data_IF_111606644968
#
_entry.id   IF_111606644968
#
_cell.length_a   1.000
_cell.length_b   1.000
_cell.length_c   1.000
_cell.angle_alpha   90.00
_cell.angle_beta   90.00
_cell.angle_gamma   90.00
#
_symmetry.space_group_name_H-M   'P 1'
#
loop_
_entity.id
_entity.type
_entity.pdbx_description
1 polymer ?
#
# COMPACT_ATOMS: atom_id res chain seq x y z
N UNK A 1 4.84 27.04 -1.93
CA UNK A 1 4.36 26.71 -0.45
C UNK A 1 4.45 28.39 -0.04
N UNK A 2 3.20 29.06 0.66
CA UNK A 2 3.70 30.07 0.79
C UNK A 2 3.78 29.44 2.69
N UNK A 3 4.80 30.44 3.31
CA UNK A 3 4.98 29.85 4.92
C UNK A 3 3.83 30.98 5.56
N UNK A 4 3.20 30.35 6.73
CA UNK A 4 2.40 30.34 7.69
C UNK A 4 2.96 30.90 8.95
N UNK A 5 3.57 31.95 9.42
CA UNK A 5 4.05 32.35 10.52
C UNK A 5 2.92 32.32 11.72
N UNK A 6 3.53 31.49 12.54
CA UNK A 6 2.88 31.99 13.62
C UNK A 6 2.83 32.50 14.59
N UNK A 7 2.67 33.45 14.75
CA UNK A 7 2.59 34.12 16.56
C UNK A 7 2.88 33.86 17.79
N UNK A 8 3.82 33.77 18.99
CA UNK A 8 4.23 33.22 19.93
C UNK A 8 3.65 34.03 21.05
N UNK A 9 2.59 34.07 21.65
CA UNK A 9 2.44 34.97 22.84
C UNK A 9 2.97 33.95 24.42
N UNK A 10 4.32 35.13 24.23
CA UNK A 10 5.01 34.49 25.98
C UNK A 10 3.97 35.13 26.92
N UNK A 11 3.95 34.15 27.81
CA UNK A 11 3.42 34.38 29.31
C UNK A 11 4.78 33.98 30.65
N UNK A 12 5.34 34.80 30.95
CA UNK A 12 6.76 34.88 31.98
C UNK A 12 5.94 34.31 33.43
N UNK A 13 6.66 33.47 34.06
CA UNK A 13 6.31 33.82 35.38
C UNK A 13 7.65 33.27 36.01
N UNK A 14 8.68 34.32 36.73
CA UNK A 14 9.71 33.63 37.01
C UNK A 14 9.02 33.14 38.85
N UNK A 15 9.93 32.86 39.28
CA UNK A 15 9.85 32.16 40.66
C UNK A 15 11.88 31.67 40.96
N UNK A 16 12.19 32.84 41.86
CA UNK A 16 13.80 32.99 42.17
C UNK A 16 14.33 31.70 43.61
N UNK A 17 15.07 31.34 43.79
CA UNK A 17 16.04 30.97 45.01
C UNK A 17 16.50 29.06 44.99
N UNK A 18 17.38 28.94 44.70
CA UNK A 18 18.70 29.12 45.68
C UNK A 18 19.63 28.21 45.18
N UNK A 19 21.35 28.85 45.77
CA UNK A 19 22.67 28.87 45.42
C UNK A 19 22.69 27.95 46.57
N UNK A 20 23.53 26.65 46.12
CA UNK A 20 25.27 26.35 46.83
C UNK A 20 26.53 26.00 45.76
N UNK A 21 27.19 26.69 45.74
CA UNK A 21 28.55 26.55 45.03
C UNK A 21 29.54 25.66 45.76
N UNK A 22 29.66 25.20 45.16
CA UNK A 22 31.18 24.40 45.57
C UNK A 22 32.29 24.58 44.46
N UNK A 23 33.16 25.15 44.49
CA UNK A 23 34.52 24.90 43.54
C UNK A 23 35.15 23.60 43.63
N UNK A 24 35.48 23.63 42.26
CA UNK A 24 37.40 22.53 42.24
C UNK A 24 37.32 23.16 41.03
N UNK A 25 39.12 24.01 40.89
CA UNK A 25 39.27 24.01 39.90
C UNK A 25 40.18 22.92 38.52
N UNK A 26 40.44 22.87 37.68
CA UNK A 26 41.20 22.15 36.71
C UNK A 26 41.40 22.85 35.29
N UNK A 27 42.15 23.14 35.48
CA UNK A 27 42.06 24.06 33.84
C UNK A 27 42.86 23.16 32.33
N UNK A 28 42.06 23.87 31.61
CA UNK A 28 42.60 23.73 30.09
C UNK A 28 42.20 22.60 28.97
N UNK A 29 41.57 23.76 27.78
CA UNK A 29 42.08 23.58 26.57
C UNK A 29 41.17 22.48 25.64
N UNK A 30 40.26 23.90 25.10
CA UNK A 30 39.95 23.91 23.38
C UNK A 30 40.04 22.68 22.66
N UNK A 31 39.14 21.76 22.32
CA UNK A 31 38.44 21.02 21.66
C UNK A 31 36.98 20.67 21.28
N UNK A 32 36.14 21.33 20.10
CA UNK A 32 35.18 20.91 19.62
C UNK A 32 35.42 19.99 19.01
N UNK A 33 35.55 18.78 19.45
CA UNK A 33 35.48 17.37 19.13
C UNK A 33 34.34 16.97 19.38
N UNK A 34 33.37 16.90 17.87
CA UNK A 34 32.04 16.17 18.18
C UNK A 34 32.55 14.81 18.45
N UNK A 35 31.88 14.20 19.91
CA UNK A 35 31.98 13.13 20.39
C UNK A 35 31.22 11.46 19.04
N UNK A 36 32.04 11.05 18.32
CA UNK A 36 31.71 10.18 17.35
C UNK A 36 31.69 8.82 18.83
N UNK A 37 30.40 8.31 18.75
CA UNK A 37 30.35 7.27 19.60
C UNK A 37 31.07 6.17 18.65
N UNK A 38 31.90 5.31 19.38
CA UNK A 38 32.76 4.31 18.94
C UNK A 38 31.94 2.98 18.57
N UNK A 39 30.57 3.20 18.79
CA UNK A 39 30.00 2.05 18.48
C UNK A 39 29.11 1.89 17.52
N UNK A 40 28.23 0.88 16.63
CA UNK A 40 27.34 0.67 15.70
C UNK A 40 26.40 1.70 15.82
N UNK A 41 25.63 2.59 14.66
CA UNK A 41 24.64 3.00 14.28
C UNK A 41 23.16 2.01 14.77
N UNK A 42 22.97 1.93 15.60
CA UNK A 42 21.75 1.14 15.99
C UNK A 42 20.20 1.60 15.06
N UNK A 43 19.40 1.10 14.25
CA UNK A 43 18.23 1.74 13.60
C UNK A 43 17.34 0.76 13.84
N UNK A 44 16.55 1.41 14.21
CA UNK A 44 14.75 0.56 14.35
C UNK A 44 13.92 0.77 13.19
N UNK A 45 13.48 -0.26 12.57
CA UNK A 45 12.40 -0.29 11.26
C UNK A 45 11.35 -0.81 11.74
N UNK A 46 10.26 0.05 11.67
CA UNK A 46 8.62 -0.29 12.11
C UNK A 46 8.49 -1.06 10.46
N UNK A 47 8.27 -2.65 10.32
CA UNK A 47 7.96 -3.41 9.34
C UNK A 47 6.37 -4.16 9.44
N UNK A 48 5.32 -4.30 8.53
CA UNK A 48 4.61 -5.54 8.49
C UNK A 48 4.70 -6.93 7.97
N UNK A 49 5.68 -6.77 6.66
CA UNK A 49 5.55 -7.60 5.92
C UNK A 49 6.82 -8.78 6.96
N UNK A 50 6.14 -10.36 6.22
CA UNK A 50 7.13 -11.31 7.14
C UNK A 50 8.33 -11.65 6.90
N UNK A 51 9.45 -11.96 8.14
CA UNK A 51 10.58 -11.90 7.41
C UNK A 51 11.14 -11.40 7.22
N UNK A 52 10.96 -9.66 7.31
CA UNK A 52 12.11 -8.59 7.10
C UNK A 52 12.85 -9.06 7.98
N UNK A 53 12.75 -9.40 9.36
CA UNK A 53 13.81 -9.96 10.58
C UNK A 53 15.08 -10.54 9.70
N UNK A 54 14.76 -11.76 8.97
CA UNK A 54 15.66 -12.20 8.38
C UNK A 54 16.16 -11.50 6.99
N UNK A 55 15.63 -10.72 6.34
CA UNK A 55 16.13 -9.72 5.41
C UNK A 55 17.27 -8.99 6.40
N UNK A 56 17.11 -8.14 7.47
CA UNK A 56 17.61 -6.98 7.60
C UNK A 56 18.72 -8.03 8.55
N UNK A 57 18.79 -8.71 9.12
CA UNK A 57 19.95 -9.85 9.31
C UNK A 57 21.14 -10.14 8.29
N UNK A 58 20.51 -9.98 6.75
CA UNK A 58 21.77 -10.11 5.98
C UNK A 58 22.83 -8.87 6.07
N UNK A 59 22.14 -7.71 6.10
CA UNK A 59 22.60 -6.49 6.02
C UNK A 59 23.03 -6.44 7.26
N UNK A 60 22.69 -6.87 8.66
CA UNK A 60 23.48 -6.98 9.62
C UNK A 60 24.76 -7.88 10.07
N UNK A 61 24.83 -8.62 8.85
CA UNK A 61 26.09 -9.52 8.70
C UNK A 61 27.20 -9.11 7.88
N UNK A 62 26.69 -7.96 7.16
CA UNK A 62 27.96 -7.07 6.26
C UNK A 62 28.37 -5.72 6.51
N UNK A 63 27.59 -4.97 7.46
CA UNK A 63 27.50 -3.73 7.59
C UNK A 63 27.64 -3.73 9.53
N UNK A 64 28.66 -4.32 9.95
CA UNK A 64 29.12 -4.07 11.53
C UNK A 64 28.94 -2.40 11.86
N UNK A 65 29.22 -1.13 11.04
CA UNK A 65 29.03 -0.21 11.06
C UNK A 65 27.53 0.31 11.67
N UNK A 66 26.55 -0.44 11.16
CA UNK A 66 25.20 -0.10 11.46
C UNK A 66 24.11 -1.32 11.08
N UNK A 67 23.48 -1.36 12.69
CA UNK A 67 22.28 -2.27 12.86
C UNK A 67 21.04 -2.38 12.77
N UNK A 68 20.63 -3.07 11.82
CA UNK A 68 18.67 -2.33 11.87
C UNK A 68 18.26 -3.43 12.88
N UNK A 69 17.39 -2.95 13.56
CA UNK A 69 16.41 -4.25 14.46
C UNK A 69 14.85 -4.06 13.96
N UNK A 70 14.10 -4.88 13.23
CA UNK A 70 12.74 -5.23 12.57
C UNK A 70 12.16 -4.93 13.58
N UNK A 71 10.68 -4.37 14.12
CA UNK A 71 9.81 -4.23 14.82
C UNK A 71 8.67 -4.84 14.01
N UNK A 72 7.74 -6.07 14.23
CA UNK A 72 6.97 -6.35 13.66
C UNK A 72 5.67 -5.13 14.14
N UNK A 73 4.76 -5.22 13.00
CA UNK A 73 3.67 -3.90 12.92
C UNK A 73 2.59 -4.60 12.69
N UNK A 74 1.38 -4.30 12.85
CA UNK A 74 -0.15 -4.53 11.83
C UNK A 74 0.14 -3.45 10.51
N UNK A 75 -0.37 -3.90 9.42
CA UNK A 75 -0.36 -3.00 8.30
C UNK A 75 -1.76 -2.07 8.30
N UNK A 76 -1.96 -1.45 7.28
CA UNK A 76 -2.95 -0.16 7.00
C UNK A 76 -2.89 0.68 8.17
N UNK A 77 -4.20 1.24 8.52
CA UNK A 77 -4.79 2.72 8.86
C UNK A 77 -3.73 2.83 10.40
N UNK A 78 -4.01 1.76 10.91
CA UNK A 78 -3.53 1.63 12.28
C UNK A 78 -2.20 1.95 12.45
N UNK A 79 -1.36 1.36 11.31
CA UNK A 79 0.13 1.73 11.39
C UNK A 79 0.52 3.68 10.62
N UNK A 80 -0.27 3.86 10.44
CA UNK A 80 -0.42 5.36 9.96
C UNK A 80 -0.57 6.07 11.36
N UNK A 81 -1.43 5.69 11.90
CA UNK A 81 -2.08 6.39 12.73
C UNK A 81 -0.93 6.29 14.38
N UNK A 82 -0.68 5.42 14.28
CA UNK A 82 1.17 5.09 15.31
C UNK A 82 2.13 5.53 15.24
N UNK A 83 1.92 5.64 13.62
CA UNK A 83 3.77 6.64 12.74
C UNK A 83 3.05 8.12 13.33
N UNK A 84 1.91 8.90 13.25
CA UNK A 84 1.98 10.17 13.32
C UNK A 84 1.79 10.41 14.75
N UNK A 85 1.21 9.07 15.22
CA UNK A 85 1.59 9.93 16.87
C UNK A 85 2.91 9.46 17.41
N UNK A 86 3.47 8.59 16.90
CA UNK A 86 5.16 8.66 17.66
C UNK A 86 5.95 9.66 17.25
N UNK A 87 5.50 9.95 16.09
CA UNK A 87 6.37 11.94 15.38
C UNK A 87 5.86 12.58 15.99
N UNK A 88 5.04 13.09 16.00
CA UNK A 88 4.09 13.96 17.52
C UNK A 88 4.99 13.90 18.67
N UNK A 89 4.96 12.84 19.35
CA UNK A 89 5.31 12.29 20.75
C UNK A 89 7.15 12.76 20.21
N UNK A 90 8.10 12.95 19.30
CA UNK A 90 9.06 12.62 18.83
C UNK A 90 9.83 11.50 19.55
N UNK A 91 9.09 9.90 18.92
CA UNK A 91 9.65 8.60 19.69
C UNK A 91 9.30 7.91 18.42
N UNK A 92 9.54 8.46 17.31
CA UNK A 92 9.31 7.42 15.80
C UNK A 92 10.78 6.31 15.54
N UNK A 93 10.70 5.39 15.01
CA UNK A 93 11.29 4.50 14.45
C UNK A 93 12.48 5.74 13.55
N UNK A 94 13.82 4.74 13.21
CA UNK A 94 14.35 5.74 12.16
C UNK A 94 13.77 4.97 10.95
N UNK A 95 13.04 3.92 10.43
CA UNK A 95 12.51 3.55 9.24
C UNK A 95 11.22 2.72 9.67
N UNK A 96 10.57 3.29 8.55
CA UNK A 96 8.61 2.77 8.18
C UNK A 96 8.68 1.76 7.21
N UNK A 97 8.30 0.75 7.23
CA UNK A 97 7.53 0.39 5.96
C UNK A 97 5.73 1.16 5.86
N UNK A 98 5.51 2.13 4.59
CA UNK A 98 4.70 2.76 4.33
C UNK A 98 4.05 2.42 3.11
N UNK A 99 2.72 2.15 2.74
CA UNK A 99 2.07 2.25 1.98
C UNK A 99 2.19 3.29 0.90
N UNK A 100 1.83 3.41 -0.21
CA UNK A 100 2.01 4.56 -1.02
C UNK A 100 0.93 5.62 -0.77
N UNK A 101 -0.21 5.11 -0.72
CA UNK A 101 -1.43 6.23 -0.70
C UNK A 101 -1.24 6.68 0.95
N UNK A 102 -0.73 6.23 1.51
CA UNK A 102 -0.07 7.06 3.51
C UNK A 102 0.78 7.86 3.00
N UNK A 103 1.83 8.06 2.35
CA UNK A 103 3.14 8.56 2.60
C UNK A 103 2.06 10.70 2.19
N UNK A 104 1.66 10.72 1.47
CA UNK A 104 0.90 12.15 1.83
C UNK A 104 0.12 12.30 3.03
N UNK A 105 -0.20 11.63 3.38
CA UNK A 105 -0.86 11.65 4.94
C UNK A 105 0.23 11.95 5.95
N UNK A 106 1.48 11.08 5.99
CA UNK A 106 2.62 11.15 6.45
C UNK A 106 3.56 11.97 6.35
N UNK A 107 3.64 12.98 5.14
CA UNK A 107 4.07 13.89 4.66
C UNK A 107 3.79 14.97 5.31
N UNK A 108 2.44 15.31 5.18
CA UNK A 108 0.91 16.00 5.38
C UNK A 108 1.64 16.91 7.23
N UNK A 109 1.70 15.06 8.27
CA UNK A 109 1.86 15.45 9.50
C UNK A 109 3.31 15.45 10.07
N UNK A 110 4.20 15.72 8.88
CA UNK A 110 5.75 15.83 9.19
C UNK A 110 6.32 14.96 9.96
N UNK A 111 5.98 13.60 9.31
CA UNK A 111 6.56 12.36 10.16
C UNK A 111 7.98 11.43 9.34
N UNK A 112 7.82 11.70 8.08
CA UNK A 112 9.07 11.76 7.18
C UNK A 112 9.98 12.47 6.55
N UNK A 113 11.18 11.94 6.72
CA UNK A 113 12.60 12.90 6.26
C UNK A 113 12.33 13.32 4.60
N UNK A 114 12.46 14.11 4.17
CA UNK A 114 13.51 14.21 2.73
C UNK A 114 14.71 13.51 2.69
N UNK A 115 14.86 12.51 1.76
CA UNK A 115 16.21 12.16 1.75
C UNK A 115 16.81 12.12 0.06
N UNK A 116 16.29 12.89 -0.45
CA UNK A 116 16.90 13.29 -1.84
C UNK A 116 18.27 13.22 -2.38
N UNK A 117 18.79 13.83 -0.84
CA UNK A 117 20.14 14.16 -1.15
C UNK A 117 21.11 12.54 -0.72
N UNK A 118 20.61 11.77 -0.05
CA UNK A 118 21.23 10.37 0.59
C UNK A 118 21.10 9.22 -0.60
N UNK A 119 19.94 9.56 -1.76
CA UNK A 119 19.52 8.82 -2.65
C UNK A 119 19.83 8.77 -4.55
N UNK A 120 20.84 9.92 -4.35
CA UNK A 120 20.73 10.44 -5.79
C UNK A 120 21.02 9.38 -6.41
N UNK A 121 20.61 9.06 -7.75
CA UNK A 121 20.66 8.23 -8.90
C UNK A 121 20.26 6.98 -8.71
N UNK A 122 19.17 6.83 -7.35
CA UNK A 122 18.60 5.56 -7.39
C UNK A 122 17.34 5.59 -8.11
N UNK A 123 16.56 6.47 -8.20
CA UNK A 123 16.05 6.50 -9.17
C UNK A 123 15.65 5.64 -10.51
N UNK A 124 16.72 5.63 -11.07
CA UNK A 124 16.68 4.49 -12.31
C UNK A 124 16.82 3.45 -11.81
N UNK A 125 17.10 3.01 -11.00
CA UNK A 125 16.54 1.42 -10.67
C UNK A 125 14.93 1.01 -10.70
N UNK A 126 14.11 1.78 -10.75
CA UNK A 126 12.32 1.90 -10.69
C UNK A 126 11.96 2.80 -11.93
N UNK A 127 10.55 1.98 -12.14
CA UNK A 127 9.58 2.92 -12.69
C UNK A 127 8.97 3.95 -12.45
N UNK A 128 8.86 4.66 -13.78
CA UNK A 128 8.89 6.31 -13.62
C UNK A 128 7.67 6.97 -12.39
N UNK A 129 6.51 6.06 -13.09
CA UNK A 129 5.37 5.61 -12.19
C UNK A 129 4.97 5.76 -10.87
N UNK A 130 6.12 4.35 -10.54
CA UNK A 130 6.46 3.99 -8.75
C UNK A 130 7.41 5.30 -8.22
N UNK A 131 8.41 5.52 -8.72
CA UNK A 131 9.07 6.48 -8.17
C UNK A 131 8.49 7.14 -7.63
N UNK A 132 7.35 8.15 -8.79
CA UNK A 132 6.76 9.57 -8.51
C UNK A 132 5.91 9.38 -7.19
N UNK A 133 5.27 8.18 -6.99
CA UNK A 133 4.81 8.11 -5.98
C UNK A 133 5.53 8.32 -4.24
N UNK A 134 6.60 8.00 -4.86
CA UNK A 134 7.53 8.25 -3.07
C UNK A 134 7.98 9.91 -3.51
N UNK A 135 8.02 10.62 -4.47
CA UNK A 135 8.25 11.83 -4.50
C UNK A 135 7.17 12.82 -4.24
N UNK A 136 6.43 12.36 -4.17
CA UNK A 136 4.73 12.37 -4.58
C UNK A 136 4.96 14.28 -5.67
N UNK A 137 5.48 13.76 -6.53
CA UNK A 137 5.84 14.14 -7.65
C UNK A 137 6.54 15.29 -7.87
N UNK A 138 7.08 15.95 -6.64
CA UNK A 138 7.86 16.96 -6.62
C UNK A 138 9.93 16.64 -6.73
N UNK A 139 10.22 17.17 -5.72
CA UNK A 139 11.91 16.99 -5.79
C UNK A 139 12.43 16.39 -4.54
N UNK A 140 11.09 16.30 -4.01
CA UNK A 140 11.60 15.71 -2.43
C UNK A 140 11.51 14.15 -2.58
N UNK A 141 12.45 13.47 -2.05
CA UNK A 141 11.95 11.91 -1.87
C UNK A 141 11.97 11.23 -0.43
N UNK A 142 10.36 10.87 -0.07
CA UNK A 142 10.10 10.61 1.35
C UNK A 142 10.49 9.23 1.50
N UNK A 143 10.93 8.50 0.21
CA UNK A 143 10.74 6.50 0.51
C UNK A 143 11.11 6.11 -0.13
N UNK A 144 11.68 5.53 -0.67
CA UNK A 144 12.23 4.39 -1.24
C UNK A 144 11.58 3.20 -1.84
N UNK A 145 11.19 2.85 -3.28
CA UNK A 145 9.82 1.90 -3.48
C UNK A 145 10.13 0.56 -3.34
N UNK A 146 9.75 -0.40 -2.49
CA UNK A 146 9.75 -1.31 -2.05
C UNK A 146 9.40 -2.61 -2.62
N UNK A 147 7.64 -2.35 -2.66
CA UNK A 147 6.88 -3.95 -3.91
C UNK A 147 5.81 -2.49 -4.40
N UNK A 148 5.43 -3.61 -5.33
CA UNK A 148 3.82 -3.03 -6.43
C UNK A 148 3.15 -4.21 -5.95
N UNK A 149 1.74 -3.57 -6.54
CA UNK A 149 0.75 -4.64 -6.06
C UNK A 149 0.05 -4.81 -7.47
N UNK A 150 0.13 -4.59 -8.51
CA UNK A 150 -0.63 -4.89 -10.06
C UNK A 150 -1.39 -5.45 -9.64
N UNK A 151 -2.70 -5.40 -9.91
CA UNK A 151 -3.91 -6.24 -9.98
C UNK A 151 -4.09 -6.76 -11.04
N UNK A 152 -4.59 -8.30 -10.46
CA UNK A 152 -4.74 -9.64 -11.04
C UNK A 152 -6.46 -10.02 -11.12
N UNK A 153 -6.21 -11.37 -12.09
CA UNK A 153 -7.72 -11.78 -11.88
C UNK A 153 -6.71 -13.37 -11.37
N UNK A 154 -7.64 -13.87 -10.06
CA UNK A 154 -6.91 -15.52 -9.57
C UNK A 154 -8.18 -15.95 -9.43
N UNK A 155 -8.37 -17.58 -10.09
CA UNK A 155 -8.98 -18.25 -10.76
C UNK A 155 -9.16 -19.76 -10.21
N UNK A 156 -9.78 -20.70 -9.60
CA UNK A 156 -9.58 -21.55 -9.63
C UNK A 156 -9.97 -22.32 -10.94
N UNK A 157 -8.73 -22.77 -11.16
CA UNK A 157 -8.68 -23.31 -12.59
C UNK A 157 -9.31 -24.91 -12.89
N UNK A 158 -8.95 -25.59 -11.42
CA UNK A 158 -9.71 -26.76 -11.65
C UNK A 158 -11.42 -26.82 -11.83
N UNK A 159 -12.18 -25.80 -10.69
CA UNK A 159 -13.27 -25.61 -11.12
C UNK A 159 -14.12 -24.67 -12.20
N UNK A 160 -13.36 -23.77 -12.65
CA UNK A 160 -13.84 -23.40 -13.69
C UNK A 160 -13.32 -24.20 -15.68
N UNK A 161 -12.85 -25.52 -15.05
CA UNK A 161 -13.02 -26.56 -15.86
C UNK A 161 -13.92 -27.25 -15.75
N UNK A 162 -14.83 -27.67 -14.43
CA UNK A 162 -16.06 -28.58 -13.57
C UNK A 162 -17.18 -27.79 -14.22
N UNK A 163 -17.11 -26.52 -14.05
CA UNK A 163 -18.48 -25.65 -14.51
C UNK A 163 -18.30 -25.29 -15.86
N UNK A 164 -17.36 -25.53 -16.35
CA UNK A 164 -17.01 -25.09 -18.05
C UNK A 164 -17.61 -23.83 -18.76
N UNK A 165 -16.45 -22.80 -17.54
CA UNK A 165 -16.24 -21.70 -17.35
C UNK A 165 -15.71 -21.09 -18.05
N UNK A 166 -15.15 -19.99 -19.16
CA UNK A 166 -14.01 -19.25 -19.59
C UNK A 166 -13.85 -18.25 -18.83
N UNK A 167 -12.02 -18.04 -18.76
CA UNK A 167 -11.52 -16.75 -18.51
C UNK A 167 -12.35 -15.65 -18.84
N UNK A 168 -12.70 -14.63 -18.03
CA UNK A 168 -13.46 -13.59 -18.29
C UNK A 168 -11.87 -12.24 -18.89
N UNK A 169 -12.04 -12.14 -20.06
CA UNK A 169 -11.32 -10.79 -20.63
C UNK A 169 -11.52 -9.61 -20.60
N UNK A 170 -13.19 -9.69 -20.41
CA UNK A 170 -13.73 -8.29 -20.44
C UNK A 170 -14.66 -8.32 -18.86
N UNK A 171 -15.03 -7.27 -18.41
CA UNK A 171 -15.88 -7.17 -17.24
C UNK A 171 -17.59 -7.66 -17.29
N UNK A 172 -17.96 -6.77 -18.42
CA UNK A 172 -19.71 -8.08 -19.03
C UNK A 172 -19.17 -9.66 -19.20
N UNK A 173 -18.53 -10.04 -19.60
CA UNK A 173 -18.17 -11.54 -19.48
C UNK A 173 -17.87 -11.43 -18.20
N UNK A 174 -17.24 -11.13 -17.53
CA UNK A 174 -17.26 -11.51 -15.91
C UNK A 174 -18.67 -11.69 -15.35
N UNK A 175 -19.58 -10.74 -15.48
CA UNK A 175 -20.89 -10.59 -14.98
C UNK A 175 -21.63 -11.97 -15.52
N UNK A 176 -21.13 -12.04 -17.08
CA UNK A 176 -21.95 -13.36 -17.85
C UNK A 176 -21.82 -14.53 -16.80
N UNK A 177 -19.96 -14.84 -16.98
CA UNK A 177 -20.10 -15.70 -15.84
C UNK A 177 -20.09 -15.68 -14.73
N UNK A 178 -20.49 -14.93 -13.99
CA UNK A 178 -20.86 -14.86 -12.40
C UNK A 178 -22.82 -15.09 -12.29
N UNK A 179 -23.09 -15.09 -13.44
CA UNK A 179 -24.45 -15.32 -13.27
C UNK A 179 -24.68 -16.42 -13.67
N UNK A 180 -23.70 -16.84 -14.61
CA UNK A 180 -24.18 -18.22 -15.19
C UNK A 180 -23.81 -19.09 -14.54
N UNK A 181 -22.57 -19.01 -13.64
CA UNK A 181 -21.98 -20.07 -12.45
C UNK A 181 -23.65 -19.37 -10.69
N UNK A 182 -23.66 -18.94 -10.80
CA UNK A 182 -25.08 -18.71 -9.98
C UNK A 182 -26.26 -19.25 -10.35
N UNK A 183 -26.19 -19.77 -11.61
CA UNK A 183 -27.24 -20.87 -12.62
C UNK A 183 -27.64 -21.58 -11.88
N UNK A 184 -26.24 -22.40 -12.80
CA UNK A 184 -25.75 -23.67 -12.39
C UNK A 184 -25.14 -24.44 -10.83
N UNK A 185 -25.05 -23.51 -10.49
CA UNK A 185 -24.47 -23.77 -8.79
C UNK A 185 -24.95 -22.64 -7.68
N UNK A 186 -25.89 -22.84 -7.38
CA UNK A 186 -26.66 -21.45 -6.55
C UNK A 186 -25.19 -21.01 -5.31
N UNK A 187 -24.95 -21.98 -4.60
CA UNK A 187 -24.25 -21.95 -3.42
C UNK A 187 -23.06 -21.52 -3.88
N UNK A 188 -22.20 -21.29 -5.12
CA UNK A 188 -21.04 -20.71 -5.51
C UNK A 188 -21.69 -19.45 -5.64
N UNK A 189 -20.22 -18.77 -5.27
CA UNK A 189 -19.93 -17.07 -5.95
C UNK A 189 -18.82 -17.33 -7.31
N UNK A 190 -18.97 -16.89 -8.30
CA UNK A 190 -17.64 -16.08 -8.54
C UNK A 190 -16.81 -15.56 -7.74
N UNK A 191 -17.07 -14.82 -7.33
CA UNK A 191 -16.47 -13.79 -6.20
C UNK A 191 -17.43 -13.26 -5.34
N UNK A 192 -16.01 -12.47 -4.44
CA UNK A 192 -17.23 -11.68 -3.32
C UNK A 192 -17.05 -9.69 -3.48
N UNK A 193 -17.62 -9.19 -3.30
CA UNK A 193 -17.32 -7.91 -3.21
C UNK A 193 -17.12 -7.06 -1.52
N UNK A 194 -16.05 -6.77 -1.17
CA UNK A 194 -16.10 -6.53 0.00
C UNK A 194 -15.28 -5.14 0.78
N UNK A 195 -16.86 -4.92 1.12
CA UNK A 195 -17.12 -3.40 1.69
C UNK A 195 -15.91 -3.02 2.85
N UNK A 196 -15.24 -3.93 3.22
CA UNK A 196 -13.91 -3.84 4.14
C UNK A 196 -12.83 -3.03 3.52
N UNK A 197 -12.65 -3.50 1.73
CA UNK A 197 -11.77 -3.47 1.45
C UNK A 197 -11.87 -1.98 0.40
N UNK A 198 -11.22 -0.96 0.76
CA UNK A 198 -10.98 0.43 -0.05
C UNK A 198 -9.97 0.15 -0.64
N UNK A 199 -8.41 -0.21 -0.32
CA UNK A 199 -7.38 -0.30 -1.60
C UNK A 199 -7.91 -0.98 -2.48
N UNK A 200 -8.70 -2.26 -2.62
CA UNK A 200 -9.10 -2.88 -3.93
C UNK A 200 -9.89 -2.05 -4.52
N UNK A 201 -10.70 -1.83 -3.99
CA UNK A 201 -11.79 -0.58 -4.84
C UNK A 201 -11.69 0.19 -5.53
N UNK A 202 -9.90 1.18 -4.68
CA UNK A 202 -9.31 2.19 -5.59
C UNK A 202 -8.61 1.84 -6.86
N UNK A 203 -8.16 0.46 -6.54
CA UNK A 203 -7.33 -0.15 -7.45
C UNK A 203 -8.13 -0.56 -8.98
N UNK A 204 -9.58 -0.80 -8.46
CA UNK A 204 -10.73 -1.16 -9.59
C UNK A 204 -10.63 0.54 -10.84
N UNK A 205 -11.09 0.87 -9.20
CA UNK A 205 -11.46 2.27 -10.25
C UNK A 205 -10.42 3.16 -10.78
N UNK A 206 -9.09 3.18 -10.39
CA UNK A 206 -8.01 3.58 -10.88
C UNK A 206 -7.35 2.30 -12.52
N UNK A 207 -8.17 1.54 -12.93
CA UNK A 207 -7.53 0.72 -13.28
C UNK A 207 -8.89 1.40 -14.78
N UNK A 208 -10.38 1.73 -14.34
CA UNK A 208 -11.51 2.56 -14.73
C UNK A 208 -11.11 4.19 -15.14
N UNK A 209 -9.69 4.54 -14.89
CA UNK A 209 -9.51 5.91 -15.27
C UNK A 209 -9.48 6.76 -14.29
N UNK A 210 -9.87 6.40 -13.25
CA UNK A 210 -10.26 6.79 -12.04
C UNK A 210 -9.49 8.31 -11.58
N UNK A 211 -9.46 9.29 -10.88
CA UNK A 211 -8.54 10.21 -10.77
C UNK A 211 -9.03 11.38 -9.22
N UNK A 212 -8.90 10.35 -8.23
CA UNK A 212 -9.64 10.36 -7.19
C UNK A 212 -8.92 11.39 -6.49
N UNK A 213 -7.41 12.02 -6.54
CA UNK A 213 -7.26 13.47 -6.41
C UNK A 213 -6.36 13.80 -7.46
N UNK A 214 -6.46 15.26 -7.63
CA UNK A 214 -5.51 16.16 -8.43
C UNK A 214 -5.65 17.39 -8.13
N UNK A 215 -4.50 18.00 -8.98
CA UNK A 215 -4.81 19.83 -8.57
C UNK A 215 -5.45 20.49 -9.38
N UNK A 216 -5.98 21.26 -9.10
CA UNK A 216 -6.86 22.48 -10.23
C UNK A 216 -5.99 24.00 -9.91
N UNK A 217 -4.85 24.67 -10.04
CA UNK A 217 -4.38 26.00 -9.76
C UNK A 217 -3.50 25.29 -8.26
N UNK A 218 -3.52 25.69 -7.12
CA UNK A 218 -3.54 25.43 -5.95
C UNK A 218 -4.44 24.74 -5.08
N UNK A 219 -5.72 24.35 -5.70
CA UNK A 219 -6.46 23.79 -4.92
C UNK A 219 -6.76 22.04 -5.17
N UNK A 220 -6.76 21.51 -4.24
CA UNK A 220 -6.85 19.89 -4.25
C UNK A 220 -8.18 19.95 -5.03
N UNK A 221 -8.45 18.97 -5.93
CA UNK A 221 -9.38 18.38 -6.81
C UNK A 221 -9.91 16.66 -6.09
N UNK A 222 -10.73 16.45 -5.48
CA UNK A 222 -11.20 15.32 -5.04
C UNK A 222 -12.19 15.13 -5.91
N UNK A 223 -12.01 13.83 -6.66
CA UNK A 223 -12.84 13.10 -7.94
C UNK A 223 -13.28 11.63 -7.70
N UNK A 224 -13.20 11.72 -5.90
CA UNK A 224 -13.36 10.14 -5.54
C UNK A 224 -14.90 9.50 -6.86
N UNK A 225 -16.26 10.48 -6.35
CA UNK A 225 -17.22 10.53 -7.25
C UNK A 225 -17.31 10.64 -8.88
N UNK A 226 -16.17 10.62 -9.17
CA UNK A 226 -16.21 10.77 -10.95
C UNK A 226 -16.43 9.64 -11.63
N UNK A 227 -16.75 9.80 -13.09
CA UNK A 227 -17.37 8.72 -13.85
C UNK A 227 -17.16 7.90 -13.97
N UNK A 228 -15.53 7.21 -13.97
CA UNK A 228 -14.82 6.04 -13.63
C UNK A 228 -15.52 5.48 -12.70
N UNK A 229 -15.22 6.16 -11.35
CA UNK A 229 -15.49 5.34 -9.87
C UNK A 229 -16.80 4.83 -10.06
N UNK A 230 -17.80 6.07 -10.74
CA UNK A 230 -19.39 5.30 -10.44
C UNK A 230 -19.76 4.66 -11.47
N UNK A 231 -18.97 4.18 -12.73
CA UNK A 231 -18.96 2.94 -13.28
C UNK A 231 -18.53 1.44 -12.69
N UNK A 232 -18.01 1.77 -11.56
CA UNK A 232 -16.78 0.68 -10.93
C UNK A 232 -18.23 0.54 -9.93
N UNK A 233 -18.25 1.32 -9.35
CA UNK A 233 -19.36 1.23 -8.25
C UNK A 233 -21.00 0.51 -8.91
N UNK A 234 -21.39 0.93 -9.68
CA UNK A 234 -22.65 0.72 -10.44
C UNK A 234 -22.62 -1.02 -10.99
N UNK A 235 -21.63 -1.29 -11.69
CA UNK A 235 -21.26 -2.55 -11.83
C UNK A 235 -21.45 -4.00 -10.66
N UNK A 236 -20.44 -3.24 -9.71
CA UNK A 236 -20.04 -4.17 -8.18
C UNK A 236 -21.27 -3.96 -7.90
N UNK A 237 -21.88 -3.22 -7.62
CA UNK A 237 -23.12 -2.92 -6.64
C UNK A 237 -24.33 -3.59 -7.17
N UNK A 238 -24.28 -3.41 -8.61
CA UNK A 238 -25.31 -3.86 -9.14
C UNK A 238 -25.07 -5.82 -9.28
N UNK A 239 -23.99 -6.51 -9.10
CA UNK A 239 -24.00 -7.56 -9.24
C UNK A 239 -24.04 -8.47 -7.84
N UNK A 240 -23.77 -7.31 -6.86
CA UNK A 240 -24.51 -7.96 -5.46
C UNK A 240 -25.76 -7.51 -5.42
N UNK A 241 -26.28 -7.03 -5.78
CA UNK A 241 -27.97 -6.38 -5.66
C UNK A 241 -28.84 -7.35 -6.58
N UNK A 242 -28.70 -7.73 -7.75
CA UNK A 242 -28.85 -9.02 -8.21
C UNK A 242 -28.12 -10.51 -7.41
N UNK A 243 -27.99 -10.57 -6.86
CA UNK A 243 -26.85 -11.85 -5.89
C UNK A 243 -25.93 -12.57 -6.87
N UNK A 244 -25.82 -11.81 -7.88
CA UNK A 244 -24.41 -12.46 -8.55
C UNK A 244 -23.58 -12.96 -8.48
N UNK A 245 -23.34 -12.11 -7.59
CA UNK A 245 -21.51 -12.33 -6.65
C UNK A 245 -22.09 -12.21 -5.03
N UNK A 246 -21.10 -12.74 -4.51
CA UNK A 246 -21.27 -12.51 -2.79
C UNK A 246 -20.55 -11.24 -2.33
N UNK A 247 -21.07 -11.01 -0.93
CA UNK A 247 -20.50 -9.40 -0.36
C UNK A 247 -20.23 -9.47 1.04
N UNK A 248 -19.61 -10.88 1.01
CA UNK A 248 -19.20 -11.01 2.74
C UNK A 248 -17.66 -10.50 3.11
N UNK A 249 -17.33 -9.83 4.02
CA UNK A 249 -15.99 -9.79 4.11
C UNK A 249 -14.96 -10.63 4.01
N UNK A 250 -13.89 -9.79 3.17
CA UNK A 250 -12.46 -10.73 2.99
C UNK A 250 -11.95 -10.74 4.52
N UNK A 251 -10.49 -11.85 4.19
CA UNK A 251 -10.01 -12.17 5.79
C UNK A 251 -10.24 -12.02 6.70
N UNK A 252 -11.84 -12.99 6.15
CA UNK A 252 -12.53 -13.40 7.69
C UNK A 252 -12.66 -15.00 7.50
N UNK A 253 -12.71 -16.25 8.39
CA UNK A 253 -12.58 -17.09 8.59
C UNK A 253 -13.86 -17.64 7.92
N UNK A 254 -14.89 -17.39 7.77
CA UNK A 254 -16.21 -17.15 6.51
C UNK A 254 -15.49 -17.22 5.02
N UNK A 255 -14.63 -16.39 4.79
CA UNK A 255 -14.44 -15.92 3.51
C UNK A 255 -12.77 -16.76 2.99
N UNK A 256 -12.28 -17.19 4.23
CA UNK A 256 -11.19 -18.27 3.99
C UNK A 256 -11.91 -19.54 3.96
N UNK A 257 -12.82 -19.86 4.51
CA UNK A 257 -13.39 -21.28 4.89
C UNK A 257 -14.01 -21.13 2.81
N UNK A 258 -14.31 -20.30 2.28
CA UNK A 258 -15.09 -20.26 0.84
C UNK A 258 -14.03 -20.36 -0.24
N UNK A 259 -13.11 -19.85 0.11
CA UNK A 259 -11.65 -20.21 -1.23
C UNK A 259 -11.19 -21.75 -0.97
N UNK A 260 -11.21 -21.87 0.44
CA UNK A 260 -10.48 -23.43 0.45
C UNK A 260 -11.38 -24.56 0.20
N UNK A 261 -12.53 -24.07 0.42
CA UNK A 261 -13.70 -25.44 -0.33
C UNK A 261 -14.14 -25.29 -1.45
N UNK A 262 -14.20 -24.10 -2.12
CA UNK A 262 -14.46 -23.87 -3.55
C UNK A 262 -15.90 -23.32 -3.51
N UNK A 263 -16.39 -22.45 -2.53
CA UNK A 263 -17.57 -21.49 -2.35
C UNK A 263 -17.46 -20.40 -3.22
N UNK A 264 -16.29 -20.09 -2.94
CA UNK A 264 -15.59 -19.08 -4.30
C UNK A 264 -14.70 -19.28 -5.15
N UNK A 265 -15.12 -19.19 -6.58
CA UNK A 265 -14.08 -20.04 -7.44
C UNK A 265 -12.97 -18.67 -7.92
N UNK A 266 -12.97 -18.04 -7.72
CA UNK A 266 -12.40 -16.52 -8.34
C UNK A 266 -12.05 -15.64 -7.15
N UNK A 267 -10.94 -14.80 -7.15
CA UNK A 267 -10.31 -13.80 -6.48
C UNK A 267 -10.04 -12.33 -7.51
N UNK A 268 -10.21 -11.06 -7.09
CA UNK A 268 -9.43 -9.92 -7.67
C UNK A 268 -8.64 -10.02 -6.80
N UNK A 269 -7.57 -9.54 -6.97
CA UNK A 269 -6.52 -9.30 -5.69
C UNK A 269 -4.84 -9.03 -6.70
N UNK A 270 -3.84 -8.73 -6.18
CA UNK A 270 -2.84 -8.36 -6.21
C UNK A 270 -1.48 -9.24 -6.80
N UNK A 271 -0.36 -8.92 -7.02
CA UNK A 271 0.36 -10.01 -7.80
C UNK A 271 1.11 -10.07 -6.04
N UNK A 272 0.50 -9.95 -4.66
CA UNK A 272 0.32 -10.88 -3.40
C UNK A 272 0.13 -11.64 -2.92
N UNK A 273 -1.16 -12.32 -4.24
CA UNK A 273 -2.06 -13.27 -3.71
C UNK A 273 -1.43 -14.53 -3.43
N UNK A 274 -0.66 -14.94 -3.91
CA UNK A 274 -0.30 -16.31 -3.35
C UNK A 274 0.21 -16.50 -1.74
N UNK A 275 0.61 -15.49 -1.57
CA UNK A 275 1.17 -15.50 0.43
C UNK A 275 -0.04 -15.59 0.74
N UNK A 276 -1.12 -14.81 0.61
CA UNK A 276 -2.36 -15.27 1.52
C UNK A 276 -3.39 -16.04 0.99
N UNK A 277 -3.63 -16.51 -0.27
CA UNK A 277 -4.17 -18.00 -0.81
C UNK A 277 -3.35 -18.89 0.15
N UNK A 278 -2.13 -19.06 0.33
CA UNK A 278 -1.35 -19.94 1.28
C UNK A 278 -1.77 -20.20 2.41
N UNK A 279 -2.21 -18.91 3.27
CA UNK A 279 -3.09 -18.92 4.62
C UNK A 279 -4.68 -19.38 4.65
N UNK A 280 -5.32 -18.61 3.47
CA UNK A 280 -6.57 -18.80 3.78
C UNK A 280 -7.07 -19.93 2.83
N UNK A 281 -6.18 -20.80 1.96
CA UNK A 281 -6.76 -21.51 1.19
C UNK A 281 -5.89 -22.65 0.98
N UNK A 282 -4.85 -23.24 1.99
CA UNK A 282 -4.13 -24.16 1.97
C UNK A 282 -4.26 -25.13 0.77
N UNK A 283 -5.12 -25.86 1.41
CA UNK A 283 -5.94 -27.31 0.62
C UNK A 283 -6.40 -27.22 -0.96
N UNK A 284 -5.71 -25.81 -1.14
CA UNK A 284 -6.25 -25.78 -2.93
C UNK A 284 -4.85 -25.60 -3.48
N UNK A 285 -3.70 -25.38 -2.80
CA UNK A 285 -2.43 -25.65 -3.83
C UNK A 285 -2.66 -26.04 -4.92
N UNK A 286 -1.64 -25.50 -5.44
CA UNK A 286 -1.74 -25.75 -7.08
C UNK A 286 -3.13 -26.07 -8.13
N UNK A 287 -4.00 -25.20 -8.00
CA UNK A 287 -5.42 -25.37 -8.26
C UNK A 287 -6.00 -23.97 -8.74
N UNK A 288 -4.85 -23.05 -8.01
CA UNK A 288 -4.99 -21.74 -8.72
C UNK A 288 -4.79 -21.46 -10.03
N UNK A 289 -4.79 -20.22 -10.91
CA UNK A 289 -4.12 -20.06 -11.79
C UNK A 289 -4.56 -18.25 -11.99
N UNK A 290 -3.34 -17.29 -12.91
CA UNK A 290 -3.60 -15.98 -12.88
C UNK A 290 -3.78 -15.42 -14.14
N UNK A 291 -4.67 -14.55 -14.52
CA UNK A 291 -4.66 -13.94 -15.42
C UNK A 291 -4.38 -12.16 -15.71
N UNK A 292 -4.62 -11.55 -16.61
CA UNK A 292 -5.19 -10.15 -16.27
C UNK A 292 -6.42 -9.75 -15.95
N UNK A 293 -6.45 -8.73 -15.47
CA UNK A 293 -7.83 -8.41 -15.10
C UNK A 293 -8.65 -8.18 -16.28
N UNK A 294 -10.25 -8.36 -15.94
CA UNK A 294 -11.06 -7.98 -17.20
C UNK A 294 -11.04 -6.29 -17.42
N UNK A 295 -10.89 -6.38 -18.87
CA UNK A 295 -11.14 -5.13 -18.92
C UNK A 295 -12.61 -4.16 -19.40
N UNK A 296 -12.33 -3.25 -19.55
CA UNK A 296 -13.80 -2.73 -19.57
C UNK A 296 -14.30 -2.42 -21.03
N UNK A 297 -13.08 -2.04 -22.13
CA UNK A 297 -13.93 -2.64 -23.28
C UNK A 297 -12.48 -3.68 -23.93
N UNK A 298 -13.06 -4.08 -25.07
CA UNK A 298 -12.26 -4.91 -25.89
C UNK A 298 -11.00 -4.55 -26.31
N UNK A 299 -9.82 -4.87 -26.06
CA UNK A 299 -8.79 -4.38 -26.52
C UNK A 299 -7.73 -3.82 -26.18
N UNK A 300 -8.17 -3.19 -25.11
CA UNK A 300 -7.92 -1.97 -23.90
C UNK A 300 -7.08 -3.40 -22.49
N UNK A 301 -5.68 -2.77 -22.52
CA UNK A 301 -5.04 -3.55 -21.33
C UNK A 301 -4.47 -2.28 -20.61
N UNK A 302 -5.73 -2.35 -19.28
CA UNK A 302 -4.96 -1.74 -18.03
C UNK A 302 -5.36 -2.35 -17.21
N UNK A 303 -4.14 -2.42 -15.88
CA UNK A 303 -4.60 -2.44 -14.71
C UNK A 303 -4.26 -1.20 -13.77
N UNK A 304 -5.44 -1.70 -12.14
CA UNK A 304 -4.59 -0.79 -11.50
C UNK A 304 -4.20 -1.07 -10.10
N UNK A 305 -3.79 -0.73 -9.68
CA UNK A 305 -2.81 -0.95 -8.26
C UNK A 305 -3.43 -1.12 -6.61
N UNK A 306 -3.27 -2.22 -6.23
CA UNK A 306 -3.86 -2.52 -4.63
C UNK A 306 -2.16 -3.16 -3.73
N UNK A 307 -2.32 -2.10 -2.88
CA UNK A 307 -1.12 -2.00 -2.34
C UNK A 307 0.24 -1.16 -3.23
N UNK A 308 0.86 -2.04 -2.35
CA UNK A 308 2.55 -1.83 -2.83
C UNK A 308 2.85 -0.59 -1.25
N UNK A 309 4.41 -0.78 -1.14
CA UNK A 309 4.81 0.15 -0.07
C UNK A 309 6.14 0.41 -0.45
N UNK A 310 6.30 0.98 0.57
CA UNK A 310 7.73 2.23 0.29
C UNK A 310 8.60 1.52 1.57
N UNK A 311 9.92 1.98 1.92
CA UNK A 311 10.75 2.16 2.91
C UNK A 311 10.86 3.49 3.09
N UNK A 312 10.49 4.17 4.18
CA UNK A 312 10.86 5.77 4.00
C UNK A 312 11.46 5.71 5.38
N UNK A 313 12.15 6.78 5.60
CA UNK A 313 12.83 7.57 6.79
C UNK A 313 12.26 8.25 7.65
N UNK A 314 12.27 8.48 8.79
CA UNK A 314 11.33 9.41 9.61
C UNK A 314 11.82 10.67 10.31
N UNK A 315 11.15 11.29 10.34
CA UNK A 315 11.76 12.58 10.71
C UNK A 315 12.37 12.41 11.76
N UNK A 316 12.11 12.27 12.40
CA UNK A 316 12.55 11.95 14.07
C UNK A 316 14.54 11.25 13.80
N UNK A 317 14.36 10.33 13.29
CA UNK A 317 16.10 9.31 13.23
C UNK A 317 16.83 10.09 13.20
N UNK A 318 17.75 10.16 14.05
CA UNK A 318 18.98 10.90 14.35
C UNK A 318 20.10 10.74 13.19
N UNK A 319 19.65 9.34 12.26
CA UNK A 319 20.97 8.61 11.66
C UNK A 319 20.26 8.48 9.97
N UNK A 320 19.87 9.76 9.81
CA UNK A 320 19.18 9.58 7.93
C UNK A 320 19.99 8.96 7.44
N UNK A 321 21.33 9.39 6.91
CA UNK A 321 22.22 8.53 6.40
C UNK A 321 22.60 7.78 6.24
N UNK A 322 22.80 6.79 7.62
CA UNK A 322 22.18 5.63 7.53
C UNK A 322 21.47 4.30 7.31
N UNK A 323 20.35 5.42 7.67
CA UNK A 323 18.41 4.73 7.44
C UNK A 323 18.64 4.49 5.48
N UNK A 324 18.98 6.03 5.08
CA UNK A 324 18.78 5.46 3.83
C UNK A 324 19.52 4.86 2.88
N UNK A 325 20.68 4.80 3.26
CA UNK A 325 21.95 3.39 2.98
C UNK A 325 20.94 1.76 2.99
N UNK A 326 20.56 2.05 4.41
CA UNK A 326 20.00 0.36 4.55
C UNK A 326 18.68 0.62 3.43
N UNK A 327 17.40 1.68 3.43
CA UNK A 327 16.92 1.20 2.36
C UNK A 327 17.00 1.66 1.03
N UNK A 328 18.05 1.86 0.80
CA UNK A 328 18.67 2.16 -0.70
C UNK A 328 19.07 0.13 -0.83
N UNK A 329 19.73 -0.60 0.28
CA UNK A 329 20.25 -1.61 -0.14
C UNK A 329 19.09 -2.82 -0.04
N UNK A 330 18.30 -2.68 0.72
CA UNK A 330 16.45 -3.44 0.97
C UNK A 330 15.96 -3.03 -0.40
N UNK A 331 15.89 -2.51 -0.71
CA UNK A 331 15.25 -2.52 -1.83
C UNK A 331 16.09 -2.10 -3.33
N UNK A 332 17.21 -2.24 -3.49
CA UNK A 332 17.99 -2.22 -4.86
C UNK A 332 19.09 -3.17 -5.37
N UNK A 333 19.34 -4.15 -3.73
CA UNK A 333 20.57 -5.12 -4.06
C UNK A 333 20.37 -6.35 -4.17
N UNK A 334 20.92 -6.88 -5.25
CA UNK A 334 20.26 -8.16 -5.32
C UNK A 334 20.18 -9.39 -4.45
N UNK A 335 21.14 -9.55 -3.50
CA UNK A 335 20.76 -10.66 -2.34
C UNK A 335 19.33 -10.14 -1.49
N UNK A 336 19.45 -8.61 -1.25
CA UNK A 336 17.88 -7.87 -0.16
C UNK A 336 16.86 -8.27 -1.48
N UNK A 337 16.56 -8.13 -2.57
CA UNK A 337 15.71 -8.29 -3.30
C UNK A 337 15.30 -9.64 -3.63
N UNK A 338 16.58 -10.92 -3.77
CA UNK A 338 16.03 -12.16 -3.51
C UNK A 338 15.36 -12.59 -2.22
N UNK A 339 16.14 -12.16 -1.06
CA UNK A 339 15.68 -12.42 0.38
C UNK A 339 14.25 -11.71 0.64
N UNK A 340 13.69 -11.04 0.16
CA UNK A 340 12.67 -9.98 -0.12
C UNK A 340 11.41 -10.99 -0.68
N UNK A 341 11.51 -11.53 -1.67
CA UNK A 341 10.92 -12.39 -2.62
C UNK A 341 10.65 -13.80 -2.04
N UNK A 342 11.39 -14.08 -1.15
CA UNK A 342 11.36 -15.57 -0.63
C UNK A 342 10.78 -15.89 1.21
N UNK A 343 11.44 -14.72 1.78
CA UNK A 343 11.27 -14.65 2.70
C UNK A 343 9.66 -13.86 3.51
N UNK A 344 9.69 -12.95 2.19
CA UNK A 344 8.44 -12.06 2.87
C UNK A 344 7.11 -11.85 1.75
N UNK A 345 7.33 -12.63 0.74
CA UNK A 345 6.55 -12.85 -0.09
C UNK A 345 5.90 -11.18 -1.18
N UNK A 346 7.16 -10.68 -1.08
CA UNK A 346 7.48 -9.45 -1.56
C UNK A 346 7.33 -9.63 -3.20
N UNK A 347 6.70 -8.57 -3.81
CA UNK A 347 7.53 -8.59 -5.64
C UNK A 347 7.32 -7.04 -5.61
N UNK A 348 8.87 -7.40 -5.90
CA UNK A 348 9.70 -6.13 -5.43
C UNK A 348 9.43 -4.93 -6.52
N UNK A 349 9.43 -3.58 -6.43
CA UNK A 349 9.90 -2.43 -6.79
C UNK A 349 10.70 -2.00 -8.01
N UNK A 350 11.68 -2.61 -7.66
CA UNK A 350 13.01 -2.07 -8.34
C UNK A 350 12.81 -3.20 -9.97
N UNK A 351 13.55 -2.45 -10.79
CA UNK A 351 13.51 -2.88 -12.42
C UNK A 351 14.39 -4.22 -12.45
N UNK A 352 15.49 -4.47 -11.86
CA UNK A 352 16.51 -5.46 -11.53
C UNK A 352 15.74 -6.85 -10.72
N UNK A 353 14.71 -7.08 -10.12
CA UNK A 353 14.25 -7.98 -9.52
C UNK A 353 13.52 -8.54 -10.80
N UNK A 354 13.21 -8.13 -11.63
CA UNK A 354 12.15 -8.88 -12.89
C UNK A 354 13.59 -9.53 -13.68
N UNK A 355 14.51 -9.08 -13.30
CA UNK A 355 15.90 -9.97 -14.64
C UNK A 355 16.24 -10.66 -13.37
N UNK A 356 16.54 -10.86 -12.24
CA UNK A 356 17.61 -11.47 -10.93
C UNK A 356 16.82 -12.68 -11.17
N UNK A 357 17.55 -13.76 -10.78
CA UNK A 357 17.19 -15.34 -10.06
C UNK A 357 16.09 -15.16 -9.01
N UNK A 358 15.67 -14.08 -8.54
CA UNK A 358 14.60 -14.00 -7.81
C UNK A 358 13.22 -14.17 -8.27
N UNK A 359 13.18 -13.82 -9.52
CA UNK A 359 11.51 -13.96 -10.09
C UNK A 359 11.61 -15.55 -11.30
N UNK A 360 13.01 -16.03 -11.23
CA UNK A 360 12.69 -16.62 -11.90
C UNK A 360 12.15 -18.46 -11.95
N UNK A 361 11.50 -18.56 -10.45
CA UNK A 361 10.21 -19.47 -10.01
C UNK A 361 9.24 -19.26 -9.50
N UNK A 362 7.92 -19.44 -10.31
CA UNK A 362 7.07 -19.34 -10.07
C UNK A 362 6.28 -19.43 -8.59
N UNK A 363 5.62 -19.02 -7.53
CA UNK A 363 5.52 -19.09 -6.11
C UNK A 363 5.15 -20.66 -6.16
N UNK A 364 5.16 -21.42 -5.12
CA UNK A 364 4.95 -22.80 -4.79
C UNK A 364 3.33 -23.38 -4.77
N UNK A 365 2.89 -22.05 -4.26
CA UNK A 365 1.05 -21.67 -4.23
C UNK A 365 1.08 -22.19 -5.72
N UNK A 366 1.86 -21.74 -6.47
CA UNK A 366 1.36 -21.49 -8.02
C UNK A 366 2.17 -22.21 -9.18
N UNK A 367 2.55 -23.79 -8.61
CA UNK A 367 3.78 -24.25 -9.25
C UNK A 367 3.57 -24.88 -10.75
N UNK A 368 1.82 -25.11 -10.74
CA UNK A 368 1.33 -25.13 -11.54
C UNK A 368 1.17 -24.23 -12.92
N UNK A 369 1.71 -22.95 -12.67
CA UNK A 369 1.99 -21.58 -13.80
C UNK A 369 3.46 -21.62 -13.51
N UNK A 370 4.11 -21.87 -13.75
CA UNK A 370 5.85 -21.34 -13.96
C UNK A 370 5.58 -20.32 -14.76
N UNK A 371 5.21 -19.53 -15.49
CA UNK A 371 5.20 -18.46 -16.02
C UNK A 371 4.62 -17.07 -15.69
N UNK A 372 4.17 -17.65 -14.04
CA UNK A 372 3.61 -16.39 -13.06
C UNK A 372 4.35 -15.19 -13.05
N UNK A 373 5.64 -14.79 -12.58
CA UNK A 373 5.96 -13.90 -12.58
C UNK A 373 6.33 -13.42 -13.83
N UNK A 374 6.82 -13.75 -15.01
CA UNK A 374 6.32 -13.21 -16.22
C UNK A 374 5.63 -12.85 -16.90
N UNK A 375 4.23 -13.09 -16.48
CA UNK A 375 3.07 -12.47 -16.81
C UNK A 375 2.47 -11.31 -15.85
N UNK A 376 3.41 -11.61 -14.73
CA UNK A 376 2.86 -10.80 -13.54
C UNK A 376 3.64 -9.54 -13.94
N UNK A 377 5.03 -9.32 -14.78
CA UNK A 377 5.71 -8.28 -15.09
C UNK A 377 5.22 -7.70 -16.25
N UNK A 378 4.46 -8.58 -17.29
CA UNK A 378 3.74 -7.49 -18.49
C UNK A 378 2.71 -7.12 -18.16
N UNK A 379 1.66 -8.03 -16.84
CA UNK A 379 0.52 -6.88 -16.19
C UNK A 379 0.92 -5.43 -15.45
N UNK A 380 2.21 -5.63 -15.16
CA UNK A 380 2.43 -4.64 -13.81
C UNK A 380 3.13 -3.22 -15.27
N UNK A 381 3.63 -3.20 -16.42
CA UNK A 381 3.72 -2.72 -17.53
C UNK A 381 2.55 -1.96 -17.80
N UNK A 382 1.31 -2.25 -17.12
CA UNK A 382 0.51 -1.50 -18.09
C UNK A 382 -0.84 -0.91 -16.55
N UNK A 383 -0.09 -0.89 -15.90
CA UNK A 383 -0.53 -0.60 -14.42
C UNK A 383 -1.12 1.07 -14.44
N UNK A 384 -2.08 1.19 -14.38
CA UNK A 384 -2.51 3.12 -14.14
C UNK A 384 -1.97 4.02 -13.36
N UNK A 385 -1.39 5.10 -13.92
CA UNK A 385 -0.66 5.95 -12.38
C UNK A 385 -2.05 6.26 -11.32
N UNK A 386 -1.60 6.08 -10.45
CA UNK A 386 -2.41 6.56 -8.76
C UNK A 386 -1.54 8.13 -8.16
N UNK A 387 -2.80 8.84 -7.88
CA UNK A 387 -2.54 9.86 -7.16
C UNK A 387 -3.21 9.93 -6.04
N UNK A 388 -2.68 10.49 -4.98
CA UNK A 388 -2.91 10.29 -3.38
C UNK A 388 -3.36 11.86 -2.70
N UNK A 389 -4.15 11.75 -1.83
CA UNK A 389 -4.42 12.86 -1.51
C UNK A 389 -4.13 12.91 0.31
N UNK A 390 -3.55 13.86 0.19
CA UNK A 390 -3.21 14.23 2.15
C UNK A 390 -3.91 13.33 3.01
N UNK A 391 -5.33 13.36 2.61
CA UNK A 391 -6.71 12.08 4.01
C UNK A 391 -7.19 11.11 3.53
N UNK A 392 -6.19 10.68 2.37
CA UNK A 392 -6.75 9.05 1.81
C UNK A 392 -7.81 8.07 3.02
N UNK A 393 -7.32 7.92 4.07
CA UNK A 393 -7.52 7.67 5.67
C UNK A 393 -8.74 7.69 5.68
N UNK A 394 -9.32 8.78 5.68
CA UNK A 394 -10.33 9.64 5.79
C UNK A 394 -11.29 8.87 4.67
N UNK A 395 -11.20 9.39 3.44
CA UNK A 395 -11.99 7.88 2.29
C UNK A 395 -11.83 6.71 2.25
N UNK A 396 -10.90 6.21 2.56
CA UNK A 396 -10.92 5.03 3.42
C UNK A 396 -11.90 4.35 4.52
N UNK A 397 -11.92 5.16 5.26
CA UNK A 397 -12.91 4.72 6.56
C UNK A 397 -13.90 5.16 6.38
N UNK A 398 -14.51 6.29 5.28
CA UNK A 398 -16.09 6.33 4.78
C UNK A 398 -16.48 5.69 4.02
N UNK A 399 -15.51 5.01 3.56
CA UNK A 399 -15.15 3.72 2.23
C UNK A 399 -15.95 2.63 3.28
N UNK A 400 -15.51 2.13 4.07
CA UNK A 400 -16.01 1.16 4.85
C UNK A 400 -17.10 1.28 5.61
N UNK A 401 -17.50 2.35 6.05
CA UNK A 401 -18.74 3.22 6.77
C UNK A 401 -20.01 2.83 5.75
N UNK A 402 -19.86 3.77 4.91
CA UNK A 402 -20.73 3.66 3.81
C UNK A 402 -21.45 2.69 2.73
N UNK A 403 -20.13 1.85 2.19
CA UNK A 403 -20.28 0.50 1.63
C UNK A 403 -20.73 -0.37 2.57
N UNK A 404 -20.29 -0.39 3.97
CA UNK A 404 -20.77 -1.78 4.57
C UNK A 404 -22.36 -1.61 4.77
N UNK A 405 -22.58 -0.14 4.78
CA UNK A 405 -24.32 0.20 4.90
C UNK A 405 -24.72 -0.07 3.55
N UNK A 406 -24.45 -0.04 2.35
CA UNK A 406 -24.85 -0.45 0.84
C UNK A 406 -24.62 -2.25 0.82
N UNK A 407 -23.82 -2.97 1.29
CA UNK A 407 -23.59 -3.97 1.42
C UNK A 407 -24.72 -4.89 1.69
N UNK A 408 -25.43 -4.31 3.35
CA UNK A 408 -26.31 -4.76 3.61
C UNK A 408 -27.85 -4.20 3.47
N UNK A 409 -27.65 -3.06 2.75
CA UNK A 409 -29.07 -2.68 2.08
C UNK A 409 -29.13 -4.22 0.16
N UNK A 410 -28.12 -4.03 -0.19
CA UNK A 410 -27.89 -5.10 -1.29
C UNK A 410 -28.84 -4.09 -2.40
N UNK A 411 -28.70 -3.49 -2.49
CA UNK A 411 -29.31 -2.04 -3.39
C UNK A 411 -28.24 -1.48 -4.89
N UNK A 412 -28.52 -1.42 -5.89
CA UNK A 412 -27.56 -0.75 -6.75
C UNK A 412 -27.63 1.13 -6.09
N UNK A 413 -28.82 1.55 -5.67
CA UNK A 413 -28.98 2.85 -5.50
C UNK A 413 -28.39 3.42 -4.26
N UNK A 414 -27.90 2.34 -3.23
CA UNK A 414 -27.49 2.43 -1.98
C UNK A 414 -26.06 2.63 -2.34
N UNK A 415 -25.42 1.81 -3.13
CA UNK A 415 -23.93 1.76 -3.73
C UNK A 415 -24.00 3.00 -4.02
N UNK A 416 -24.57 3.54 -5.09
CA UNK A 416 -24.50 5.09 -5.28
C UNK A 416 -24.44 6.29 -4.43
N UNK A 417 -25.19 6.14 -3.42
CA UNK A 417 -24.97 7.22 -2.24
C UNK A 417 -24.44 6.97 -1.27
N UNK A 418 -23.81 5.73 -1.18
CA UNK A 418 -22.78 5.75 -0.20
C UNK A 418 -21.13 6.21 -0.89
N UNK A 419 -21.25 5.88 -2.25
CA UNK A 419 -19.97 7.20 -2.79
C UNK A 419 -19.88 8.27 -2.75
N UNK A 420 -21.41 8.81 -2.99
CA UNK A 420 -21.55 10.46 -2.73
C UNK A 420 -20.95 10.79 -1.28
N UNK A 421 -21.21 9.90 -0.49
CA UNK A 421 -20.93 10.11 1.07
C UNK A 421 -19.31 10.19 1.50
N UNK A 422 -18.86 9.57 0.73
CA UNK A 422 -16.93 9.05 0.64
C UNK A 422 -16.87 10.24 0.17
N UNK A 423 -16.95 10.74 -0.83
CA UNK A 423 -16.28 12.32 -1.27
C UNK A 423 -16.74 13.80 -0.69
N UNK A 424 -18.00 13.23 -0.19
CA UNK A 424 -18.72 14.90 0.62
C UNK A 424 -17.69 14.61 2.09
N UNK A 425 -17.14 13.09 2.38
CA UNK A 425 -16.66 13.45 3.87
C UNK A 425 -15.25 13.60 3.48
N UNK A 426 -14.13 13.32 2.16
CA UNK A 426 -12.97 13.40 2.20
C UNK A 426 -12.97 15.07 2.13
N UNK A 427 -14.08 15.76 1.01
CA UNK A 427 -13.80 16.96 0.77
C UNK A 427 -14.01 17.94 2.08
N UNK A 428 -14.98 17.61 2.96
CA UNK A 428 -15.46 18.62 4.28
C UNK A 428 -14.24 17.93 5.01
N UNK A 429 -13.05 17.22 5.06
CA UNK A 429 -11.90 17.21 6.04
C UNK A 429 -11.02 17.81 4.79
N UNK A 430 -10.75 18.07 4.01
CA UNK A 430 -9.78 18.54 3.62
C UNK A 430 -10.42 19.91 3.75
N UNK A 431 -11.14 20.54 3.52
CA UNK A 431 -11.51 22.25 4.26
C UNK A 431 -11.26 22.17 5.69
N UNK A 432 -11.56 21.39 6.50
CA UNK A 432 -11.73 21.05 7.81
C UNK A 432 -10.29 21.33 8.13
N UNK A 433 -9.08 20.94 7.82
CA UNK A 433 -7.91 20.78 7.76
C UNK A 433 -7.29 22.04 7.00
N UNK A 434 -7.94 23.36 6.48
CA UNK A 434 -7.75 24.38 5.92
C UNK A 434 -6.88 24.46 4.45
N UNK A 435 -7.10 23.42 3.74
CA UNK A 435 -6.61 22.92 2.37
C UNK A 435 -7.76 24.01 1.32
N UNK A 436 -6.97 24.31 0.23
CA UNK A 436 -8.42 24.69 -0.32
C UNK A 436 -8.48 23.68 -1.44
N UNK A 437 -9.89 23.68 -1.41
CA UNK A 437 -10.45 21.96 -2.55
C UNK A 437 -11.38 23.33 -3.79
N UNK A 438 -11.16 22.53 -4.86
CA UNK A 438 -11.69 22.96 -6.16
C UNK A 438 -13.23 22.81 -5.97
N UNK A 439 -13.92 23.17 -6.51
CA UNK A 439 -15.43 22.79 -7.05
C UNK A 439 -15.66 22.13 -7.91
#
# INVERSE_FOLDING_TARGET
MPQITRRSLAAATAVLLGATALTACGSSDSGDEAGGGSGPVELTYWAWAPGMDKVAALWNAKHPEARVTVQKQASGDDLVTKIITAAKAHKGPDLVQAEYQALPTLVSNDALADIAKEVQGVEKQFAPGVWQQTTLGGDAVYALPQDSGPLMFFYRQDLFKEYGLTVPTTWDEFAETARALKKKAPKKALTTFSANDSGLFAGLSQQAGAKWWTFEGDNWKVGIDDAATRKVTDFWGGLVAEGAIDNQPMYTPAWNKALNTGEQLAWVSAVWAPGTLGTAAPDTKGKWAMAPLPQWNEGENATGSWGGSSTAVTSDSKHKEAAAKFATWLNTDPEALTALVKESGIYPAATAAQTSGALAKAPDYFANQPDFYTRAAEIAKTTAPAAWGPNVNVAYTAFKDEFGKAAKARTGAAFGTALTKVQDATVADLEKQGFGVAK
#
